data_IF_972619595009
#
_entry.id   IF_972619595009
#
_cell.length_a   1.000
_cell.length_b   1.000
_cell.length_c   1.000
_cell.angle_alpha   90.00
_cell.angle_beta   90.00
_cell.angle_gamma   90.00
#
_symmetry.space_group_name_H-M   'P 1'
#
loop_
_entity.id
_entity.type
_entity.pdbx_description
1 polymer ?
#
# COMPACT_ATOMS: atom_id res chain seq x y z
N UNK A 1 10.91 -0.24 -8.15
CA UNK A 1 10.83 -0.78 -6.29
C UNK A 1 9.53 -1.38 -6.20
N UNK A 2 8.75 -0.70 -5.06
CA UNK A 2 7.53 -0.24 -4.83
C UNK A 2 6.70 -2.02 -5.39
N UNK A 3 6.37 -2.05 -6.59
CA UNK A 3 5.46 -2.96 -7.40
C UNK A 3 5.99 -4.01 -6.59
N UNK A 4 7.32 -4.37 -7.02
CA UNK A 4 7.79 -5.84 -6.57
C UNK A 4 7.89 -6.51 -4.89
N UNK A 5 7.74 -4.99 -4.19
CA UNK A 5 7.62 -5.22 -2.85
C UNK A 5 5.97 -5.73 -2.69
N UNK A 6 5.00 -5.05 -3.46
CA UNK A 6 3.44 -5.25 -2.86
C UNK A 6 3.54 -7.01 -3.77
N UNK A 7 3.65 -7.15 -4.76
CA UNK A 7 3.36 -8.43 -5.33
C UNK A 7 4.17 -9.58 -4.64
N UNK A 8 5.25 -9.01 -3.80
CA UNK A 8 5.96 -10.49 -3.02
C UNK A 8 5.33 -10.59 -1.75
N UNK A 9 4.49 -9.57 -1.47
CA UNK A 9 3.81 -9.73 0.42
C UNK A 9 2.25 -10.31 0.09
N UNK A 10 1.89 -10.19 -1.53
CA UNK A 10 0.56 -10.86 -1.53
C UNK A 10 1.13 -12.81 -2.00
N UNK A 11 2.30 -12.83 -2.64
CA UNK A 11 2.84 -14.29 -2.75
C UNK A 11 2.86 -14.83 -1.47
N UNK A 12 3.83 -14.09 -0.39
CA UNK A 12 3.72 -14.65 0.98
C UNK A 12 2.24 -14.89 1.67
N UNK A 13 0.95 -14.31 1.44
CA UNK A 13 0.21 -13.97 2.13
C UNK A 13 -0.79 -15.41 1.54
N UNK A 14 -0.71 -15.34 -0.32
CA UNK A 14 -1.26 -16.61 -1.13
C UNK A 14 -0.45 -17.83 -0.33
N UNK A 15 0.60 -17.96 -0.34
CA UNK A 15 1.28 -19.14 0.64
C UNK A 15 1.19 -19.82 1.95
N UNK A 16 0.56 -18.93 2.82
CA UNK A 16 0.25 -18.53 3.99
C UNK A 16 -1.04 -20.29 4.02
N UNK A 17 -1.85 -20.02 3.26
CA UNK A 17 -2.60 -20.62 3.13
C UNK A 17 -4.05 -20.59 4.31
N UNK A 18 -3.87 -18.96 5.02
CA UNK A 18 -4.81 -18.45 5.93
C UNK A 18 -5.76 -17.41 4.47
N UNK A 19 -7.09 -17.50 4.61
CA UNK A 19 -7.92 -16.84 3.56
C UNK A 19 -8.05 -15.24 4.45
N UNK A 20 -8.16 -15.26 5.94
CA UNK A 20 -8.01 -13.78 6.68
C UNK A 20 -6.56 -12.99 6.19
N UNK A 21 -5.57 -13.63 6.54
CA UNK A 21 -4.73 -12.81 6.29
C UNK A 21 -4.20 -12.58 4.98
N UNK A 22 -5.08 -13.29 3.68
CA UNK A 22 -5.06 -13.17 2.62
C UNK A 22 -5.46 -12.04 1.92
N UNK A 23 -7.06 -11.68 2.36
CA UNK A 23 -7.77 -10.99 2.63
C UNK A 23 -7.22 -9.68 3.01
N UNK A 24 -6.67 -9.68 4.28
CA UNK A 24 -6.51 -8.13 5.21
C UNK A 24 -4.68 -7.88 3.94
N UNK A 25 -4.24 -8.88 4.09
CA UNK A 25 -2.80 -8.19 2.52
C UNK A 25 -3.22 -7.87 1.39
N UNK A 26 -4.32 -8.37 1.05
CA UNK A 26 -4.96 -7.98 -0.38
C UNK A 26 -5.45 -6.50 -0.20
N UNK A 27 -6.08 -6.06 0.80
CA UNK A 27 -7.09 -4.76 1.27
C UNK A 27 -5.82 -3.67 1.43
N UNK A 28 -4.76 -4.23 2.16
CA UNK A 28 -3.63 -3.28 1.87
C UNK A 28 -3.10 -2.54 0.94
N UNK A 29 -2.28 -3.63 0.03
CA UNK A 29 -1.98 -3.59 -1.20
C UNK A 29 -2.44 -3.00 -2.14
N UNK A 30 -3.77 -3.32 -2.17
CA UNK A 30 -4.79 -2.15 -2.92
C UNK A 30 -4.91 -0.73 -3.06
N UNK A 31 -4.70 -0.42 -1.44
CA UNK A 31 -4.95 0.75 -1.18
C UNK A 31 -3.44 1.57 -0.92
N UNK A 32 -2.57 0.98 -1.16
CA UNK A 32 -1.67 1.24 -0.94
C UNK A 32 -1.20 1.33 -2.72
N UNK A 33 -0.94 1.06 -3.72
CA UNK A 33 -0.99 0.97 -5.08
C UNK A 33 -1.65 2.04 -5.17
N UNK A 34 -3.02 2.93 -4.67
CA UNK A 34 -3.94 3.70 -5.18
C UNK A 34 -2.56 4.39 -4.55
N UNK A 35 -2.28 5.42 -3.66
CA UNK A 35 -1.73 6.29 -2.81
C UNK A 35 -0.66 6.83 -3.25
N UNK A 36 0.25 5.07 -3.98
CA UNK A 36 1.41 5.96 -4.53
C UNK A 36 1.67 6.70 -5.92
N UNK A 37 0.70 5.64 -6.52
CA UNK A 37 0.28 6.13 -8.23
C UNK A 37 -0.56 7.76 -7.78
N UNK A 38 -1.12 7.72 -7.15
CA UNK A 38 -1.32 9.23 -6.55
C UNK A 38 -0.24 10.58 -5.94
N UNK A 39 0.75 9.74 -5.43
CA UNK A 39 2.49 10.73 -4.90
C UNK A 39 3.15 11.12 -6.28
N UNK A 40 2.71 9.48 -7.03
CA UNK A 40 3.72 9.55 -8.45
C UNK A 40 2.96 10.73 -9.14
N UNK A 41 1.63 11.10 -9.53
CA UNK A 41 1.27 11.59 -10.09
C UNK A 41 1.55 13.46 -9.87
N UNK A 42 0.77 13.52 -8.21
CA UNK A 42 1.59 14.74 -8.08
C UNK A 42 3.38 15.42 -7.92
N UNK A 43 3.98 14.26 -7.79
CA UNK A 43 5.79 14.90 -7.71
C UNK A 43 5.71 14.96 -9.46
N UNK A 44 4.90 14.14 -10.33
CA UNK A 44 4.84 14.16 -11.18
C UNK A 44 4.87 15.32 -12.10
N UNK A 45 3.91 16.46 -11.47
CA UNK A 45 3.31 17.76 -11.58
C UNK A 45 2.22 17.36 -12.40
N UNK A 46 1.70 15.86 -12.75
CA UNK A 46 0.57 15.65 -13.70
C UNK A 46 -0.83 15.86 -12.54
N UNK A 47 -0.63 16.14 -11.37
CA UNK A 47 -1.99 16.28 -10.60
C UNK A 47 -1.51 17.42 -9.90
N UNK A 48 -2.34 18.40 -9.32
CA UNK A 48 -2.27 19.77 -8.37
C UNK A 48 -2.93 19.55 -7.15
N UNK A 49 -2.40 20.17 -6.07
CA UNK A 49 -2.89 20.03 -5.06
C UNK A 49 -4.73 20.48 -5.23
N UNK A 50 -4.87 21.98 -5.72
CA UNK A 50 -6.06 22.57 -5.87
C UNK A 50 -7.06 21.77 -6.77
N UNK A 51 -7.21 20.39 -7.06
CA UNK A 51 -7.96 19.61 -7.73
C UNK A 51 -8.34 18.47 -6.56
N UNK A 52 -7.50 18.18 -5.79
CA UNK A 52 -7.63 17.62 -4.46
C UNK A 52 -7.63 17.86 -2.85
N UNK A 53 -7.98 18.32 -2.89
CA UNK A 53 -7.93 18.99 -1.29
C UNK A 53 -7.83 17.86 -0.14
N UNK A 54 -8.31 16.61 -0.28
CA UNK A 54 -8.35 15.65 0.28
C UNK A 54 -7.52 14.76 -0.15
N UNK A 55 -6.23 14.69 -0.97
CA UNK A 55 -5.17 13.62 -0.95
C UNK A 55 -4.05 14.77 -1.12
N UNK A 56 -3.73 15.68 0.00
CA UNK A 56 -2.57 16.25 -0.16
C UNK A 56 -1.22 15.30 -0.27
N UNK A 57 -0.10 15.66 -0.66
CA UNK A 57 1.32 14.95 -0.59
C UNK A 57 1.69 14.02 0.37
N UNK A 58 1.50 15.04 1.84
CA UNK A 58 2.08 14.83 2.61
C UNK A 58 1.00 13.64 3.04
N UNK A 59 -0.14 13.75 3.69
CA UNK A 59 -1.44 12.79 3.85
C UNK A 59 -1.16 11.43 2.90
N UNK A 60 -1.17 11.81 1.23
CA UNK A 60 -0.39 10.57 0.68
C UNK A 60 0.62 9.50 1.14
N UNK A 61 1.70 10.53 1.89
CA UNK A 61 3.18 9.50 1.87
C UNK A 61 3.02 9.53 3.39
N UNK A 62 2.24 9.84 4.39
CA UNK A 62 1.84 9.19 5.99
C UNK A 62 0.80 8.17 5.56
N UNK A 63 -0.17 8.03 4.62
CA UNK A 63 -0.85 7.13 4.14
C UNK A 63 0.32 5.30 3.45
N UNK A 64 0.71 5.96 2.73
CA UNK A 64 2.08 4.82 2.52
C UNK A 64 2.63 4.40 3.74
N UNK A 65 3.25 5.02 4.36
CA UNK A 65 3.91 4.81 5.34
C UNK A 65 3.06 3.57 6.34
N UNK A 66 2.39 3.99 6.50
CA UNK A 66 1.46 3.22 7.49
C UNK A 66 0.94 2.28 6.61
N UNK A 67 0.73 2.05 5.18
CA UNK A 67 0.14 0.89 4.79
C UNK A 67 1.92 -0.57 4.77
N UNK A 68 2.61 0.71 4.50
CA UNK A 68 3.98 -0.45 4.82
C UNK A 68 4.19 -1.30 6.15
N UNK A 69 3.43 -0.45 7.63
CA UNK A 69 3.49 -1.00 8.74
C UNK A 69 2.76 -2.09 8.73
N UNK A 70 1.40 -1.80 8.14
CA UNK A 70 0.58 -3.03 7.84
C UNK A 70 0.88 -4.26 7.37
N UNK A 71 1.55 -4.00 5.89
CA UNK A 71 1.93 -5.22 5.16
C UNK A 71 2.94 -5.56 6.24
N UNK A 72 4.19 -5.48 6.86
CA UNK A 72 5.21 -5.60 7.79
C UNK A 72 4.22 -6.50 9.18
N UNK A 73 3.18 -6.34 9.38
CA UNK A 73 2.53 -6.66 11.03
C UNK A 73 1.55 -8.30 10.19
N UNK A 74 0.61 -8.12 9.29
CA UNK A 74 0.29 -9.09 8.58
C UNK A 74 1.71 -10.41 7.81
N UNK A 75 2.60 -9.93 7.45
CA UNK A 75 3.43 -10.62 7.32
C UNK A 75 4.17 -11.45 8.45
N UNK A 76 4.57 -10.95 9.50
CA UNK A 76 4.67 -11.34 11.31
C UNK A 76 4.04 -12.36 11.33
N UNK A 77 3.01 -11.79 11.20
CA UNK A 77 1.41 -12.85 11.66
C UNK A 77 1.53 -14.01 10.66
N UNK A 78 2.08 -14.37 9.47
CA UNK A 78 1.91 -15.24 8.59
C UNK A 78 3.42 -16.76 9.24
N UNK A 79 4.20 -15.70 9.67
CA UNK A 79 5.22 -16.17 10.44
C UNK A 79 5.48 -16.86 11.64
N UNK A 80 3.92 -16.77 12.15
CA UNK A 80 3.84 -17.52 13.38
C UNK A 80 3.31 -18.81 13.31
#
# INVERSE_FOLDING_TARGET
MFKKFLGKNLEVAEKSGNETQQVDMVGVVAVLSQHVGELSDFMGGKRKFKDHAHHNPKDLADAVIDGVVAITQIRREIGR
#
